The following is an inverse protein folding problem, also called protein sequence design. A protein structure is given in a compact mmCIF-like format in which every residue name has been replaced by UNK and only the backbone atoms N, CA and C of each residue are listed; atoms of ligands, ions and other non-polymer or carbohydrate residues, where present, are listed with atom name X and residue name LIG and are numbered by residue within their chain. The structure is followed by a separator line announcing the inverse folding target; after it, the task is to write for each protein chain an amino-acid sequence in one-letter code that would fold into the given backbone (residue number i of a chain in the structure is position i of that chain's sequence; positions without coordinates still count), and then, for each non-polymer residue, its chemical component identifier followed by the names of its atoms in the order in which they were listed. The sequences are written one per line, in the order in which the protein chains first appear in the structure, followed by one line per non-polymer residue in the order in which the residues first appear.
data_IF_840508018880
#
_entry.id   IF_840508018880
#
_cell.length_a   1.000
_cell.length_b   1.000
_cell.length_c   1.000
_cell.angle_alpha   90.00
_cell.angle_beta   90.00
_cell.angle_gamma   90.00
#
_symmetry.space_group_name_H-M   'P 1'
#
loop_
_entity.id
_entity.type
_entity.pdbx_description
1 polymer ?
#
# COMPACT_ATOMS: atom_id res chain seq x y z
N UNK A 1 -40.93 33.84 -11.97
CA UNK A 1 -40.09 32.68 -12.20
C UNK A 1 -40.61 32.75 -13.79
N UNK A 2 -39.52 33.83 -14.89
CA UNK A 2 -39.83 33.54 -16.07
C UNK A 2 -39.02 32.13 -17.09
N UNK A 3 -39.50 31.65 -17.60
CA UNK A 3 -38.85 30.77 -18.39
C UNK A 3 -38.41 31.12 -19.86
N UNK A 4 -37.70 30.47 -20.50
CA UNK A 4 -37.40 30.92 -21.60
C UNK A 4 -37.88 30.09 -22.95
N UNK A 5 -38.92 30.25 -23.67
CA UNK A 5 -39.46 29.42 -24.95
C UNK A 5 -38.77 30.02 -26.38
N UNK A 6 -38.59 28.63 -26.94
CA UNK A 6 -37.55 29.06 -27.99
C UNK A 6 -38.89 28.31 -29.23
N UNK A 7 -38.84 28.91 -30.69
CA UNK A 7 -39.77 29.13 -31.93
C UNK A 7 -39.94 27.41 -31.67
N UNK A 8 -39.39 26.08 -31.59
CA UNK A 8 -39.43 24.54 -31.22
C UNK A 8 -39.95 24.11 -30.33
N UNK A 9 -40.19 25.01 -29.08
CA UNK A 9 -41.13 25.02 -27.46
C UNK A 9 -39.88 24.17 -26.83
N UNK A 10 -38.84 24.77 -27.09
CA UNK A 10 -37.34 23.90 -26.45
C UNK A 10 -37.76 24.65 -25.03
N UNK A 11 -38.32 24.28 -23.93
CA UNK A 11 -38.46 25.16 -22.66
C UNK A 11 -37.30 25.02 -21.70
N UNK A 12 -36.10 26.50 -21.22
CA UNK A 12 -34.81 26.37 -20.55
C UNK A 12 -35.17 27.32 -19.42
N UNK A 13 -34.27 26.67 -18.46
CA UNK A 13 -34.16 27.56 -16.84
C UNK A 13 -33.47 28.71 -17.44
N UNK A 14 -33.96 29.69 -16.69
CA UNK A 14 -33.16 31.21 -16.88
C UNK A 14 -31.66 31.31 -17.06
N UNK A 15 -31.06 30.77 -15.86
CA UNK A 15 -29.75 30.52 -15.50
C UNK A 15 -28.83 29.50 -16.80
N UNK A 16 -29.60 28.78 -17.31
CA UNK A 16 -29.10 27.83 -18.42
C UNK A 16 -29.39 28.43 -19.41
N UNK A 17 -30.17 29.44 -20.00
CA UNK A 17 -30.44 30.26 -21.29
C UNK A 17 -29.51 31.45 -21.54
N UNK A 18 -29.55 31.64 -19.99
CA UNK A 18 -28.31 33.24 -19.60
C UNK A 18 -26.93 32.28 -20.68
N UNK A 19 -26.58 31.55 -19.92
CA UNK A 19 -25.43 30.73 -20.10
C UNK A 19 -25.64 30.22 -21.84
N UNK A 20 -26.21 29.62 -22.35
CA UNK A 20 -26.29 29.50 -23.50
C UNK A 20 -26.57 29.87 -24.41
N UNK A 21 -27.46 31.45 -24.50
CA UNK A 21 -27.65 32.52 -25.63
C UNK A 21 -26.81 33.71 -25.50
N UNK A 22 -25.47 33.39 -24.48
CA UNK A 22 -24.97 34.86 -24.28
C UNK A 22 -23.21 34.13 -25.38
N UNK A 23 -23.09 32.65 -25.77
CA UNK A 23 -22.18 32.45 -26.19
C UNK A 23 -23.15 32.46 -27.66
N UNK A 24 -24.04 31.73 -28.28
CA UNK A 24 -24.38 31.82 -29.62
C UNK A 24 -25.88 32.20 -29.69
N UNK A 25 -26.23 32.63 -30.53
CA UNK A 25 -28.00 32.60 -30.44
C UNK A 25 -28.39 31.34 -31.49
N UNK A 26 -28.05 30.40 -30.78
CA UNK A 26 -28.47 28.51 -31.47
C UNK A 26 -29.14 27.93 -30.66
N UNK A 27 -30.41 27.15 -30.57
CA UNK A 27 -31.22 26.12 -29.52
C UNK A 27 -29.86 25.14 -29.09
N UNK A 28 -29.70 24.94 -27.77
CA UNK A 28 -29.01 24.22 -26.90
C UNK A 28 -29.83 22.74 -27.71
N UNK A 29 -31.00 22.23 -27.73
CA UNK A 29 -31.44 21.53 -27.49
C UNK A 29 -31.88 20.90 -29.13
N UNK A 30 -32.30 21.84 -30.47
CA UNK A 30 -32.58 21.49 -31.42
C UNK A 30 -31.49 22.07 -32.71
N UNK A 31 -30.45 22.49 -32.33
CA UNK A 31 -29.64 22.97 -33.18
C UNK A 31 -30.11 24.34 -33.96
N UNK A 32 -31.49 25.16 -33.52
CA UNK A 32 -31.90 25.87 -34.89
C UNK A 32 -31.52 27.33 -34.67
N UNK A 33 -30.82 28.24 -35.45
CA UNK A 33 -30.29 29.72 -35.31
C UNK A 33 -31.72 30.07 -35.07
N UNK A 34 -31.65 31.10 -33.73
CA UNK A 34 -32.64 31.90 -33.38
C UNK A 34 -31.80 33.44 -33.66
N UNK A 35 -32.95 33.95 -35.15
CA UNK A 35 -32.34 35.16 -35.37
C UNK A 35 -33.39 36.25 -35.64
N UNK A 36 -34.62 35.57 -35.50
CA UNK A 36 -35.95 35.92 -35.17
C UNK A 36 -36.55 36.88 -34.26
N UNK A 37 -37.09 37.85 -34.05
CA UNK A 37 -37.36 38.61 -32.70
C UNK A 37 -38.20 37.91 -31.80
N UNK A 38 -39.08 36.67 -32.70
CA UNK A 38 -40.16 35.63 -32.03
C UNK A 38 -39.38 34.76 -31.56
N UNK A 39 -38.12 34.18 -31.53
CA UNK A 39 -37.11 32.89 -31.57
C UNK A 39 -37.10 32.88 -30.00
N UNK A 40 -37.06 33.39 -29.13
CA UNK A 40 -36.74 34.00 -28.37
C UNK A 40 -37.94 34.48 -27.43
N UNK A 41 -38.61 33.73 -26.51
CA UNK A 41 -39.98 34.88 -25.64
C UNK A 41 -39.94 33.81 -24.05
N UNK A 42 -40.12 35.08 -23.14
CA UNK A 42 -39.82 34.71 -21.66
C UNK A 42 -41.39 34.27 -21.08
N UNK A 43 -41.83 33.85 -20.94
CA UNK A 43 -43.08 33.15 -20.39
C UNK A 43 -42.97 32.63 -19.24
N UNK A 44 -44.39 33.44 -18.59
CA UNK A 44 -44.93 33.00 -17.31
C UNK A 44 -45.46 31.25 -17.69
N UNK A 45 -44.98 30.22 -16.69
CA UNK A 45 -45.74 28.97 -17.34
C UNK A 45 -46.95 28.79 -15.92
N UNK A 46 -47.04 30.04 -15.06
CA UNK A 46 -48.12 29.37 -14.28
C UNK A 46 -48.82 31.43 -14.64
N UNK A 47 -49.69 31.43 -15.50
CA UNK A 47 -50.28 32.69 -15.42
C UNK A 47 -51.84 32.67 -14.64
N UNK A 48 -52.15 33.45 -14.49
CA UNK A 48 -53.51 33.92 -13.58
C UNK A 48 -54.43 32.98 -14.61
N UNK A 49 -55.30 32.39 -13.69
CA UNK A 49 -56.86 32.17 -14.48
C UNK A 49 -57.80 33.45 -15.18
N UNK A 50 -57.61 34.67 -14.69
CA UNK A 50 -58.19 36.10 -15.74
C UNK A 50 -57.47 36.30 -16.88
N UNK A 51 -56.00 36.14 -16.61
CA UNK A 51 -55.15 35.89 -17.79
C UNK A 51 -55.43 34.52 -18.68
N UNK A 52 -55.80 34.11 -18.63
CA UNK A 52 -56.06 32.19 -19.20
C UNK A 52 -57.39 32.70 -19.87
N UNK A 53 -58.46 32.83 -19.52
CA UNK A 53 -59.95 33.60 -19.52
C UNK A 53 -59.84 34.22 -20.75
N UNK A 54 -59.24 35.54 -20.15
CA UNK A 54 -58.79 36.76 -21.55
C UNK A 54 -58.04 36.45 -22.81
N UNK A 55 -57.19 35.86 -22.67
CA UNK A 55 -56.54 35.25 -23.95
C UNK A 55 -57.24 34.30 -25.18
N UNK A 56 -58.14 33.61 -24.44
CA UNK A 56 -58.96 31.95 -24.84
C UNK A 56 -60.51 33.18 -25.43
N UNK A 57 -60.62 34.25 -24.78
CA UNK A 57 -62.21 34.92 -24.79
C UNK A 57 -61.89 35.53 -26.71
N UNK A 58 -62.96 35.39 -27.05
CA UNK A 58 -62.96 35.63 -28.45
C UNK A 58 -62.93 34.63 -29.61
N UNK A 59 -61.93 33.64 -29.25
CA UNK A 59 -61.07 32.62 -30.49
C UNK A 59 -62.55 31.81 -30.23
N UNK A 60 -62.73 31.31 -31.53
CA UNK A 60 -63.25 30.47 -32.50
C UNK A 60 -62.99 28.72 -31.63
N UNK A 61 -64.06 27.91 -31.18
CA UNK A 61 -63.70 26.61 -30.76
C UNK A 61 -62.54 25.68 -31.45
N UNK A 62 -62.46 25.57 -32.92
CA UNK A 62 -61.70 24.81 -33.80
C UNK A 62 -60.12 25.60 -33.19
N UNK A 63 -59.85 26.68 -33.03
CA UNK A 63 -58.42 27.26 -32.36
C UNK A 63 -57.97 27.27 -31.45
N UNK A 64 -58.81 27.00 -30.54
CA UNK A 64 -58.90 26.63 -28.97
C UNK A 64 -58.35 25.61 -29.04
N UNK A 65 -59.28 24.22 -29.51
CA UNK A 65 -58.90 22.86 -29.98
C UNK A 65 -57.26 22.51 -30.35
N UNK A 66 -57.31 23.37 -31.82
CA UNK A 66 -56.06 23.48 -31.93
C UNK A 66 -54.34 23.57 -30.93
N UNK A 67 -54.73 24.66 -30.20
CA UNK A 67 -53.85 24.87 -29.25
C UNK A 67 -53.94 24.13 -28.37
N UNK A 68 -55.02 23.43 -27.72
CA UNK A 68 -55.41 22.23 -26.75
C UNK A 68 -54.37 20.99 -27.29
N UNK A 69 -54.16 20.82 -28.69
CA UNK A 69 -53.74 19.61 -29.08
C UNK A 69 -52.08 19.81 -29.49
N UNK A 70 -51.76 21.09 -30.01
CA UNK A 70 -50.67 21.37 -29.91
C UNK A 70 -49.64 21.34 -28.49
N UNK A 71 -50.54 21.96 -27.24
CA UNK A 71 -49.60 21.86 -25.68
C UNK A 71 -50.02 20.61 -25.25
N UNK A 72 -50.68 19.58 -25.63
CA UNK A 72 -50.69 17.94 -25.08
C UNK A 72 -49.69 17.49 -25.66
N UNK A 73 -49.19 17.53 -27.04
CA UNK A 73 -48.38 16.71 -27.74
C UNK A 73 -46.78 17.35 -27.44
N UNK A 74 -46.74 19.06 -27.13
CA UNK A 74 -45.69 19.29 -26.11
C UNK A 74 -45.54 18.72 -24.82
N UNK A 75 -46.43 18.44 -24.33
CA UNK A 75 -46.38 17.84 -22.83
C UNK A 75 -45.85 16.65 -23.02
N UNK A 76 -46.34 15.86 -24.16
CA UNK A 76 -46.34 14.60 -23.90
C UNK A 76 -44.91 14.45 -24.16
N UNK A 77 -44.08 15.21 -25.55
CA UNK A 77 -42.88 15.23 -25.79
C UNK A 77 -41.44 15.47 -24.76
N UNK A 78 -42.16 16.37 -23.61
CA UNK A 78 -41.28 17.09 -22.91
C UNK A 78 -41.05 15.50 -21.23
N UNK A 79 -42.45 15.01 -21.30
CA UNK A 79 -42.79 13.96 -20.35
C UNK A 79 -41.86 13.08 -20.94
N UNK A 80 -41.68 12.54 -22.38
CA UNK A 80 -40.53 11.40 -23.09
C UNK A 80 -39.52 11.76 -22.26
N UNK A 81 -39.30 13.06 -22.62
CA UNK A 81 -37.59 13.31 -22.62
C UNK A 81 -36.91 13.14 -21.37
N UNK A 82 -37.73 14.09 -19.95
CA UNK A 82 -37.76 14.07 -18.84
C UNK A 82 -37.41 12.44 -18.19
N UNK A 83 -38.28 11.03 -18.56
CA UNK A 83 -38.25 9.66 -18.73
C UNK A 83 -36.74 9.48 -19.39
N UNK A 84 -36.51 9.55 -20.31
CA UNK A 84 -34.93 9.01 -21.02
C UNK A 84 -34.13 9.85 -20.27
N UNK A 85 -34.14 10.86 -19.93
CA UNK A 85 -32.30 11.56 -19.42
C UNK A 85 -32.69 10.98 -17.59
N UNK A 86 -33.95 10.44 -17.04
CA UNK A 86 -33.98 10.29 -15.67
C UNK A 86 -33.60 8.66 -15.90
N UNK A 87 -33.50 7.82 -16.98
CA UNK A 87 -32.98 6.75 -17.61
C UNK A 87 -31.38 6.46 -17.80
N UNK A 88 -30.90 7.53 -18.67
CA UNK A 88 -29.99 7.61 -18.59
C UNK A 88 -28.73 8.04 -17.37
N UNK A 89 -29.90 9.00 -16.50
CA UNK A 89 -28.80 8.98 -15.19
C UNK A 89 -28.63 8.06 -14.59
N UNK A 90 -29.76 6.94 -14.47
CA UNK A 90 -30.19 6.13 -13.55
C UNK A 90 -28.83 4.74 -14.18
N UNK A 91 -28.78 4.80 -15.56
CA UNK A 91 -27.70 3.64 -16.34
C UNK A 91 -26.49 4.28 -16.06
N UNK A 92 -26.37 5.39 -15.88
CA UNK A 92 -24.65 6.08 -15.69
C UNK A 92 -24.17 5.74 -14.08
N UNK A 93 -25.07 5.67 -13.45
CA UNK A 93 -24.86 5.60 -11.70
C UNK A 93 -24.80 4.16 -11.29
N UNK A 94 -26.06 3.69 -11.97
CA UNK A 94 -25.60 2.16 -12.24
C UNK A 94 -24.20 1.48 -12.77
N UNK A 95 -23.43 2.15 -13.88
CA UNK A 95 -22.75 1.54 -14.10
C UNK A 95 -21.57 1.85 -13.11
N UNK A 96 -21.13 3.19 -12.73
CA UNK A 96 -20.40 3.78 -11.47
C UNK A 96 -20.20 2.67 -10.17
N UNK A 97 -22.00 2.38 -10.01
CA UNK A 97 -21.95 1.70 -8.63
C UNK A 97 -21.21 0.43 -8.99
N UNK A 98 -21.80 -0.60 -10.18
CA UNK A 98 -20.45 -1.82 -10.47
C UNK A 98 -19.31 -1.55 -10.55
N UNK A 99 -19.05 -0.36 -11.31
CA UNK A 99 -17.44 -0.19 -10.98
C UNK A 99 -16.97 -0.44 -10.12
N UNK A 100 -17.54 0.40 -8.77
CA UNK A 100 -16.73 0.43 -7.83
C UNK A 100 -16.65 -0.98 -6.81
N UNK A 101 -17.73 -1.70 -6.88
CA UNK A 101 -17.99 -2.91 -6.73
C UNK A 101 -17.05 -3.85 -6.92
N UNK A 102 -16.43 -3.53 -8.69
CA UNK A 102 -15.53 -4.82 -9.02
C UNK A 102 -14.50 -4.51 -8.79
N UNK A 103 -14.25 -3.14 -8.07
CA UNK A 103 -12.32 -2.31 -7.69
C UNK A 103 -12.47 -2.88 -6.27
N UNK A 104 -13.87 -2.85 -5.16
CA UNK A 104 -13.63 -3.68 -3.81
C UNK A 104 -13.62 -4.91 -3.92
N UNK A 105 -14.19 -5.95 -4.95
CA UNK A 105 -13.80 -7.44 -4.79
C UNK A 105 -12.56 -7.56 -5.38
N UNK A 106 -11.76 -6.95 -6.23
CA UNK A 106 -10.28 -6.83 -6.67
C UNK A 106 -9.28 -6.61 -5.31
N UNK A 107 -9.94 -5.31 -4.36
CA UNK A 107 -8.76 -5.36 -3.23
C UNK A 107 -8.67 -5.41 -2.34
N UNK A 108 -10.31 -6.58 -2.07
CA UNK A 108 -10.31 -7.56 -0.93
C UNK A 108 -9.41 -8.48 -1.81
N UNK A 109 -9.80 -9.44 -2.92
CA UNK A 109 -9.18 -10.20 -3.01
C UNK A 109 -7.31 -9.95 -3.09
N UNK A 110 -6.89 -8.78 -3.67
CA UNK A 110 -5.51 -8.72 -3.45
C UNK A 110 -5.02 -9.03 -2.23
N UNK A 111 -5.97 -8.20 -1.01
CA UNK A 111 -5.28 -8.16 0.37
C UNK A 111 -6.19 -9.56 1.09
N UNK A 112 -6.45 -10.49 0.64
CA UNK A 112 -6.68 -11.88 1.07
C UNK A 112 -5.49 -12.43 0.74
N UNK A 113 -5.06 -12.34 -0.88
CA UNK A 113 -3.72 -13.40 -1.12
C UNK A 113 -2.54 -12.81 -0.07
N UNK A 114 -2.58 -11.13 -0.21
CA UNK A 114 -1.43 -10.95 0.69
C UNK A 114 -1.03 -11.57 2.45
N UNK A 115 -2.21 -11.64 2.50
CA UNK A 115 -2.57 -12.07 3.92
C UNK A 115 -2.23 -13.48 4.24
N UNK A 116 -2.91 -14.34 3.15
CA UNK A 116 -1.99 -15.79 2.66
C UNK A 116 -1.13 -16.34 2.83
N UNK A 117 -0.23 -14.77 1.86
CA UNK A 117 1.33 -15.39 1.51
C UNK A 117 1.96 -15.02 3.04
N UNK A 118 1.68 -13.82 4.00
CA UNK A 118 1.97 -13.34 4.93
C UNK A 118 1.95 -13.97 5.96
N UNK A 119 0.92 -15.23 6.17
CA UNK A 119 0.52 -15.70 7.18
C UNK A 119 1.18 -17.22 6.44
N UNK A 120 1.81 -17.11 5.72
CA UNK A 120 2.63 -18.67 4.70
C UNK A 120 4.21 -18.42 5.50
N UNK A 121 4.57 -17.24 5.09
CA UNK A 121 6.03 -16.75 5.86
C UNK A 121 6.05 -17.02 7.05
N UNK A 122 5.20 -16.34 7.70
CA UNK A 122 4.76 -16.29 9.37
C UNK A 122 5.17 -17.58 10.08
N UNK A 123 4.62 -18.78 9.27
CA UNK A 123 4.62 -20.26 9.77
C UNK A 123 5.95 -20.62 9.21
N UNK A 124 6.39 -20.60 8.44
CA UNK A 124 7.76 -20.58 7.68
C UNK A 124 8.81 -20.44 8.57
N UNK A 125 8.89 -18.79 8.93
CA UNK A 125 9.79 -18.83 9.95
C UNK A 125 9.73 -19.24 11.41
N UNK A 126 8.80 -19.45 11.23
CA UNK A 126 8.59 -19.59 13.16
C UNK A 126 9.38 -21.27 12.77
N UNK A 127 8.53 -22.32 12.22
CA UNK A 127 9.49 -23.69 11.97
C UNK A 127 11.07 -23.60 12.15
N UNK A 128 11.57 -22.55 11.39
CA UNK A 128 12.95 -22.11 11.12
C UNK A 128 13.58 -21.64 12.44
N UNK A 129 12.17 -20.91 13.07
CA UNK A 129 13.17 -20.53 14.51
C UNK A 129 13.14 -21.80 15.56
N UNK A 130 12.51 -22.54 15.57
CA UNK A 130 11.87 -23.61 16.61
C UNK A 130 13.45 -24.49 15.96
N UNK A 131 13.92 -25.08 14.76
CA UNK A 131 15.01 -25.55 14.40
C UNK A 131 16.13 -25.30 14.74
N UNK A 132 16.43 -24.21 14.66
CA UNK A 132 17.79 -23.44 15.21
C UNK A 132 17.91 -23.30 16.75
N UNK A 133 16.76 -23.21 17.71
CA UNK A 133 16.93 -23.43 18.84
C UNK A 133 17.01 -24.88 19.44
N UNK A 134 16.36 -26.18 18.75
CA UNK A 134 17.00 -27.13 18.68
C UNK A 134 18.39 -27.61 18.16
N UNK A 135 19.06 -27.23 17.65
CA UNK A 135 20.11 -26.92 16.98
C UNK A 135 21.07 -26.26 18.02
N UNK A 136 20.71 -25.49 18.56
CA UNK A 136 21.46 -24.54 19.49
C UNK A 136 21.54 -25.62 20.66
N UNK A 137 20.19 -26.10 21.10
CA UNK A 137 20.50 -26.78 22.40
C UNK A 137 21.39 -28.09 22.65
N UNK A 138 21.43 -28.83 21.38
CA UNK A 138 21.79 -29.72 21.27
C UNK A 138 23.43 -29.41 21.32
N UNK A 139 24.00 -28.64 20.57
CA UNK A 139 25.52 -27.66 20.43
C UNK A 139 26.19 -27.50 22.02
N UNK A 140 25.14 -26.93 22.58
CA UNK A 140 24.91 -26.31 24.18
C UNK A 140 25.72 -27.39 24.49
N UNK A 141 24.57 -28.77 24.75
CA UNK A 141 25.11 -30.25 25.42
C UNK A 141 26.38 -30.80 24.73
N UNK A 142 26.92 -30.53 23.28
CA UNK A 142 27.67 -31.03 22.87
C UNK A 142 29.16 -30.37 23.78
N UNK A 143 29.23 -29.08 23.81
CA UNK A 143 29.88 -28.23 24.45
C UNK A 143 30.19 -28.59 25.73
N UNK A 144 28.94 -28.77 26.90
CA UNK A 144 29.03 -29.13 27.80
C UNK A 144 29.93 -30.15 28.02
N UNK A 145 29.51 -31.46 27.36
CA UNK A 145 30.11 -32.77 27.38
C UNK A 145 31.90 -32.68 27.12
N UNK A 146 32.58 -32.12 25.97
CA UNK A 146 33.65 -31.73 25.52
C UNK A 146 34.31 -31.14 26.57
N UNK A 147 33.94 -30.21 27.23
CA UNK A 147 34.31 -29.44 28.34
C UNK A 147 34.49 -30.21 29.45
N UNK A 148 33.28 -30.96 30.34
CA UNK A 148 33.64 -32.12 30.81
C UNK A 148 34.53 -33.41 30.50
N UNK A 149 35.08 -33.83 29.67
CA UNK A 149 36.10 -34.96 29.11
C UNK A 149 37.31 -33.71 29.00
N UNK A 150 37.23 -32.67 28.54
CA UNK A 150 38.29 -31.87 29.07
C UNK A 150 39.23 -31.73 30.36
N UNK A 151 38.16 -31.40 31.34
CA UNK A 151 38.78 -31.27 32.74
C UNK A 151 39.00 -32.24 33.46
N UNK A 152 38.08 -33.65 32.86
CA UNK A 152 38.74 -35.14 33.23
C UNK A 152 40.46 -35.57 32.96
N UNK A 153 40.36 -35.34 31.24
CA UNK A 153 41.30 -35.06 30.73
C UNK A 153 42.39 -34.55 31.34
N UNK A 154 42.43 -33.34 32.11
CA UNK A 154 43.54 -32.19 32.46
C UNK A 154 44.07 -33.02 34.11
N UNK A 155 42.54 -32.91 34.61
CA UNK A 155 42.58 -33.76 36.08
C UNK A 155 43.82 -35.31 36.21
N UNK A 156 43.56 -36.05 35.26
CA UNK A 156 44.73 -37.17 34.65
C UNK A 156 46.11 -36.93 34.64
N UNK A 157 46.21 -35.84 33.67
CA UNK A 157 47.10 -35.77 33.35
C UNK A 157 48.01 -34.61 34.25
N UNK A 158 47.18 -33.99 35.32
CA UNK A 158 47.88 -33.36 36.39
C UNK A 158 48.14 -34.59 37.27
N UNK A 159 47.57 -35.54 37.64
CA UNK A 159 47.98 -37.08 38.48
C UNK A 159 49.06 -37.64 37.99
N UNK A 160 48.90 -38.01 36.81
CA UNK A 160 50.39 -38.78 35.89
C UNK A 160 51.83 -37.86 36.25
N UNK A 161 51.48 -36.48 35.78
CA UNK A 161 52.58 -35.78 36.11
C UNK A 161 53.22 -35.33 37.95
N UNK A 162 51.74 -35.42 38.70
CA UNK A 162 52.45 -35.80 40.08
C UNK A 162 53.17 -36.72 40.41
N UNK A 163 52.73 -38.24 40.23
CA UNK A 163 52.94 -39.52 40.14
C UNK A 163 54.44 -39.67 39.41
N UNK A 164 55.04 -39.05 37.82
CA UNK A 164 56.39 -39.16 37.76
C UNK A 164 56.90 -38.69 38.18
N UNK A 165 56.66 -37.14 38.92
CA UNK A 165 57.57 -36.57 39.70
C UNK A 165 57.97 -37.18 40.88
N UNK A 166 56.87 -37.82 41.51
CA UNK A 166 57.51 -38.64 42.72
C UNK A 166 58.05 -39.92 42.26
N UNK A 167 58.07 -40.15 41.29
CA UNK A 167 58.96 -41.54 40.85
C UNK A 167 59.86 -41.07 40.88
N UNK A 168 60.51 -39.91 40.01
CA UNK A 168 61.79 -39.40 39.82
C UNK A 168 62.26 -39.00 40.80
N UNK A 169 61.56 -38.06 42.00
CA UNK A 169 61.98 -38.12 43.11
C UNK A 169 62.95 -39.22 43.81
N UNK A 170 61.79 -40.07 43.65
CA UNK A 170 62.36 -41.83 44.23
C UNK A 170 63.68 -41.88 43.52
N UNK A 171 63.70 -42.38 42.27
CA UNK A 171 64.53 -42.48 41.55
C UNK A 171 65.59 -41.39 41.90
N UNK A 172 66.13 -40.30 41.88
CA UNK A 172 66.50 -39.55 42.05
C UNK A 172 67.43 -39.22 43.54
N UNK A 173 66.78 -40.13 44.52
CA UNK A 173 67.25 -40.68 45.72
C UNK A 173 68.10 -41.96 45.79
N UNK A 174 67.56 -42.54 45.22
CA UNK A 174 68.43 -43.72 45.40
C UNK A 174 69.75 -43.48 44.23
N UNK A 175 69.45 -42.91 43.04
CA UNK A 175 70.79 -42.22 42.39
C UNK A 175 72.21 -41.96 43.42
N UNK A 176 71.50 -40.41 44.03
CA UNK A 176 71.85 -39.89 44.85
C UNK A 176 72.84 -40.81 46.28
N UNK A 177 72.21 -41.34 46.87
CA UNK A 177 73.09 -43.05 47.36
C UNK A 177 74.15 -43.62 46.73
N UNK A 178 73.73 -44.04 45.61
CA UNK A 178 75.42 -44.67 44.50
C UNK A 178 76.01 -43.68 43.84
N UNK A 179 76.08 -42.26 43.79
CA UNK A 179 77.29 -41.44 43.06
C UNK A 179 78.03 -41.29 44.38
N UNK A 180 76.98 -41.13 46.12
CA UNK A 180 77.73 -40.95 47.33
C UNK A 180 78.83 -42.51 47.36
N UNK A 181 78.51 -43.19 46.95
CA UNK A 181 79.40 -44.64 47.01
C UNK A 181 81.04 -44.35 46.02
N UNK A 182 80.59 -43.95 45.41
CA UNK A 182 81.76 -43.78 43.73
C UNK A 182 82.51 -42.51 43.62
N UNK A 183 82.85 -41.71 44.42
CA UNK A 183 83.49 -40.43 44.16
C UNK A 183 84.59 -40.31 45.73
N UNK A 184 85.88 -40.78 45.19
CA UNK A 184 87.43 -40.82 45.48
C UNK A 184 88.12 -40.53 44.25
N UNK A 185 88.44 -39.62 43.98
CA UNK A 185 89.37 -39.15 43.01
C UNK A 185 89.12 -37.79 42.72
N UNK A 186 90.26 -37.25 42.57
CA UNK A 186 90.60 -35.67 41.91
C UNK A 186 90.53 -35.71 40.51
N UNK A 187 90.26 -34.46 40.17
CA UNK A 187 90.76 -33.85 38.78
C UNK A 187 90.36 -32.72 38.45
N UNK A 188 91.19 -31.60 38.54
CA UNK A 188 90.60 -30.02 37.84
C UNK A 188 90.85 -30.39 36.42
N UNK A 189 90.00 -29.78 35.75
CA UNK A 189 90.32 -29.91 34.40
C UNK A 189 89.21 -28.65 33.95
N UNK A 190 89.74 -27.13 33.63
CA UNK A 190 89.09 -26.45 32.89
C UNK A 190 88.76 -26.99 31.59
N UNK A 191 87.85 -26.36 30.34
CA UNK A 191 87.31 -26.03 29.36
C UNK A 191 86.58 -25.03 29.34
N UNK A 192 86.52 -23.82 28.67
CA UNK A 192 85.32 -23.18 28.48
C UNK A 192 85.26 -23.42 26.85
N UNK A 193 84.02 -24.08 26.49
CA UNK A 193 83.17 -23.73 25.27
C UNK A 193 81.74 -23.71 25.68
N UNK A 194 81.25 -22.54 24.99
CA UNK A 194 79.77 -21.88 24.58
C UNK A 194 79.41 -22.96 23.74
N UNK A 195 77.86 -23.47 24.83
CA UNK A 195 76.79 -24.05 24.04
C UNK A 195 75.77 -23.71 24.80
N UNK A 196 74.83 -23.20 23.92
CA UNK A 196 73.16 -22.84 24.64
C UNK A 196 72.50 -23.44 24.06
N UNK A 197 71.43 -24.40 25.36
CA UNK A 197 70.75 -24.91 25.20
C UNK A 197 69.36 -24.41 26.47
N UNK A 198 68.52 -23.45 25.11
CA UNK A 198 67.88 -22.57 25.49
C UNK A 198 66.77 -23.97 25.89
N UNK A 199 66.61 -23.24 27.43
CA UNK A 199 64.92 -23.69 28.74
C UNK A 199 64.40 -22.73 27.53
N UNK A 200 63.56 -22.89 26.72
CA UNK A 200 61.85 -22.57 26.60
C UNK A 200 60.99 -22.66 27.63
N UNK A 201 60.44 -21.45 28.01
CA UNK A 201 59.77 -21.44 29.71
C UNK A 201 58.24 -21.86 28.50
N UNK A 202 57.72 -22.64 29.28
CA UNK A 202 56.66 -23.21 28.64
C UNK A 202 55.23 -22.26 29.31
N UNK A 203 55.08 -20.91 28.83
CA UNK A 203 54.18 -20.16 29.14
C UNK A 203 52.99 -20.49 29.43
N UNK A 204 52.20 -21.09 30.75
CA UNK A 204 51.18 -21.27 30.63
C UNK A 204 50.32 -19.91 30.96
N UNK A 205 50.85 -18.77 30.61
CA UNK A 205 50.16 -17.69 30.67
C UNK A 205 48.90 -16.83 29.88
N UNK A 206 48.90 -17.24 28.69
CA UNK A 206 48.60 -17.08 27.34
C UNK A 206 46.65 -18.05 27.47
N UNK A 207 46.28 -18.83 27.96
CA UNK A 207 45.07 -19.39 28.06
C UNK A 207 44.57 -18.70 29.58
N UNK A 208 44.72 -17.67 30.21
CA UNK A 208 44.04 -16.85 31.55
C UNK A 208 44.24 -15.61 31.17
N UNK A 209 44.03 -15.01 29.95
CA UNK A 209 43.37 -13.84 29.92
C UNK A 209 43.17 -13.66 27.99
N UNK A 210 41.75 -13.54 27.42
CA UNK A 210 41.64 -13.69 26.22
C UNK A 210 40.17 -13.56 25.68
N UNK A 211 39.38 -12.29 25.79
CA UNK A 211 38.09 -12.40 25.41
C UNK A 211 38.25 -12.62 24.27
N UNK A 212 37.67 -13.62 23.23
CA UNK A 212 37.52 -14.15 22.28
C UNK A 212 36.45 -13.74 22.08
N UNK A 213 36.80 -11.94 21.53
CA UNK A 213 35.30 -11.52 20.97
C UNK A 213 35.23 -11.82 19.49
N UNK A 214 34.38 -12.52 18.82
CA UNK A 214 33.64 -13.33 17.69
C UNK A 214 34.53 -11.76 16.39
N UNK A 215 35.29 -12.50 15.71
CA UNK A 215 35.72 -11.61 14.13
C UNK A 215 34.55 -11.68 13.55
N UNK A 216 34.17 -10.41 13.69
CA UNK A 216 33.63 -9.44 12.37
C UNK A 216 34.27 -9.05 11.15
N UNK A 217 34.86 -9.87 10.81
CA UNK A 217 35.10 -9.57 9.56
C UNK A 217 34.24 -9.07 8.16
N UNK A 218 33.65 -7.67 8.61
CA UNK A 218 33.38 -6.87 7.65
C UNK A 218 34.71 -6.49 6.54
N UNK A 219 34.90 -7.15 5.30
CA UNK A 219 35.91 -6.94 4.35
C UNK A 219 34.70 -6.19 3.75
N UNK A 220 35.03 -5.06 3.38
CA UNK A 220 34.93 -4.11 2.49
C UNK A 220 33.16 -3.90 1.95
N UNK A 221 32.79 -2.91 2.33
CA UNK A 221 32.06 -1.86 1.92
C UNK A 221 32.69 -0.44 1.62
N UNK A 222 32.92 0.14 0.91
CA UNK A 222 33.96 1.30 1.11
C UNK A 222 32.86 2.68 1.46
N UNK A 223 33.64 3.77 1.56
CA UNK A 223 33.51 5.07 2.41
C UNK A 223 32.23 5.76 1.39
N UNK A 224 31.14 6.46 1.42
CA UNK A 224 30.56 7.65 1.08
C UNK A 224 30.15 7.85 -0.31
N UNK A 225 28.84 8.21 -0.93
CA UNK A 225 28.56 9.18 -1.25
C UNK A 225 27.23 9.05 -2.21
N UNK A 226 26.03 9.53 -2.35
CA UNK A 226 24.93 9.65 -2.95
C UNK A 226 23.47 8.98 -2.59
N UNK A 227 23.18 9.25 -2.20
CA UNK A 227 21.57 9.06 -2.71
C UNK A 227 21.07 9.95 -3.47
N UNK A 228 21.16 9.89 -4.59
CA UNK A 228 20.52 10.30 -5.56
C UNK A 228 19.97 9.05 -6.63
N UNK A 229 18.93 9.63 -7.42
CA UNK A 229 18.05 8.12 -8.21
C UNK A 229 18.14 8.98 -9.29
N UNK A 230 18.77 8.54 -10.41
CA UNK A 230 18.70 8.28 -11.42
C UNK A 230 17.36 7.46 -12.24
N UNK A 231 16.75 7.54 -12.67
CA UNK A 231 15.79 8.74 -13.79
C UNK A 231 17.22 7.86 -15.35
N UNK A 232 16.73 6.65 -15.49
CA UNK A 232 16.97 6.81 -17.06
C UNK A 232 15.57 7.08 -17.95
N UNK A 233 15.66 7.86 -18.84
CA UNK A 233 14.34 8.61 -19.89
C UNK A 233 15.34 7.72 -21.12
N UNK A 234 13.86 6.62 -21.44
CA UNK A 234 13.56 6.25 -22.72
C UNK A 234 12.47 7.25 -22.86
N UNK A 235 12.30 8.29 -23.60
CA UNK A 235 11.43 9.01 -24.59
C UNK A 235 10.69 8.17 -25.45
N UNK A 236 9.59 7.93 -25.34
CA UNK A 236 8.32 7.79 -26.34
C UNK A 236 7.85 8.69 -25.98
N UNK A 237 7.78 9.72 -26.68
CA UNK A 237 6.70 11.05 -26.73
C UNK A 237 5.22 10.41 -27.16
N UNK A 238 4.88 10.74 -26.06
CA UNK A 238 3.02 10.43 -26.36
C UNK A 238 2.20 11.53 -25.78
N UNK A 239 2.40 12.31 -26.10
CA UNK A 239 1.50 13.55 -25.38
C UNK A 239 -0.28 13.05 -24.83
N UNK A 240 -0.51 12.91 -23.50
CA UNK A 240 -1.91 12.69 -23.27
C UNK A 240 -2.01 13.85 -22.07
N UNK A 241 -2.80 15.05 -22.39
CA UNK A 241 -3.32 16.08 -21.42
C UNK A 241 -3.70 15.33 -20.28
N UNK A 242 -3.25 16.08 -19.23
CA UNK A 242 -3.65 16.65 -18.44
C UNK A 242 -4.90 17.36 -18.76
N UNK A 243 -6.17 16.39 -19.25
CA UNK A 243 -7.44 17.84 -19.27
C UNK A 243 -7.83 18.21 -17.52
N UNK A 244 -7.65 19.20 -17.30
CA UNK A 244 -8.80 19.87 -16.37
C UNK A 244 -10.01 18.99 -16.32
N UNK A 245 -10.62 18.09 -15.55
CA UNK A 245 -11.68 17.99 -15.30
C UNK A 245 -12.50 19.14 -15.36
N UNK A 246 -12.46 19.98 -16.15
CA UNK A 246 -13.99 20.64 -16.03
C UNK A 246 -15.13 20.69 -15.28
N UNK A 247 -15.05 21.33 -14.01
CA UNK A 247 -16.53 20.40 -13.79
C UNK A 247 -17.37 21.42 -14.31
N UNK A 248 -17.89 20.69 -15.23
CA UNK A 248 -19.25 20.43 -15.74
C UNK A 248 -20.19 20.01 -14.86
N UNK A 249 -20.27 21.04 -13.60
CA UNK A 249 -21.46 21.40 -12.71
C UNK A 249 -22.44 20.41 -14.03
N UNK A 250 -22.94 19.43 -13.55
CA UNK A 250 -23.81 18.93 -13.39
C UNK A 250 -25.00 20.00 -13.31
N UNK A 251 -25.90 20.65 -14.50
CA UNK A 251 -27.07 21.94 -14.27
C UNK A 251 -27.35 21.07 -12.85
N UNK A 252 -27.17 21.96 -11.89
CA UNK A 252 -28.19 22.04 -10.66
C UNK A 252 -28.91 22.94 -11.23
N UNK A 253 -29.83 21.92 -11.93
CA UNK A 253 -31.28 21.87 -12.06
C UNK A 253 -32.03 21.39 -11.19
N UNK A 254 -32.46 22.40 -10.25
CA UNK A 254 -33.68 21.69 -9.48
C UNK A 254 -34.47 22.01 -9.86
N UNK A 255 -35.06 20.32 -10.64
CA UNK A 255 -36.10 20.36 -10.82
C UNK A 255 -36.74 20.13 -9.80
N UNK A 256 -37.59 21.01 -9.25
CA UNK A 256 -38.85 20.67 -8.30
C UNK A 256 -39.17 19.47 -8.28
N UNK A 257 -39.31 18.50 -7.88
CA UNK A 257 -40.65 17.42 -8.25
C UNK A 257 -41.56 18.35 -7.70
N UNK A 258 -42.53 18.06 -8.94
CA UNK A 258 -44.39 18.08 -8.72
C UNK A 258 -44.35 16.81 -8.45
N UNK A 259 -44.44 15.72 -7.89
CA UNK A 259 -45.31 14.51 -8.12
C UNK A 259 -46.68 14.94 -7.96
N UNK A 260 -47.22 14.27 -8.86
CA UNK A 260 -48.45 13.94 -8.67
C UNK A 260 -49.46 13.74 -7.55
N UNK A 261 -49.68 14.81 -6.58
CA UNK A 261 -50.23 14.41 -5.38
C UNK A 261 -51.57 12.96 -5.11
N UNK A 262 -51.27 11.92 -5.27
CA UNK A 262 -52.06 10.60 -5.03
C UNK A 262 -53.64 11.17 -4.62
N UNK A 263 -54.70 11.08 -5.38
CA UNK A 263 -56.09 11.33 -4.73
C UNK A 263 -56.70 10.18 -4.10
N UNK A 264 -56.62 10.62 -2.44
CA UNK A 264 -56.82 10.27 -1.53
C UNK A 264 -58.82 9.81 -2.07
N UNK A 265 -58.65 8.52 -2.51
CA UNK A 265 -60.26 7.96 -2.99
C UNK A 265 -60.34 7.40 -1.01
N UNK A 266 -61.25 8.13 -0.58
CA UNK A 266 -62.27 7.51 0.62
C UNK A 266 -63.43 7.44 0.04
N UNK A 267 -63.71 6.27 -0.22
CA UNK A 267 -65.18 5.76 0.10
C UNK A 267 -65.85 5.57 1.46
N UNK A 268 -66.60 6.24 1.84
CA UNK A 268 -67.57 5.99 3.13
C UNK A 268 -68.57 6.46 3.12
N UNK A 269 -70.02 6.36 3.17
CA UNK A 269 -70.97 6.44 3.76
C UNK A 269 -71.52 7.72 3.68
#
# INVERSE_FOLDING_TARGET
MHQLLTTRLDIFCVDCSKKAFTSALVCPACETTLTENNDIVFVNLNPSEDYKSSVLSGLRPDIVMEITARALSFWTYQTTQESWLQDILYQNLQEKCQQLEKQLHSIKKEAQTEFCALREKQSALQKELEAEKNINLELKKIIEEKNAQFTRLKASLSTNTMHEDFRNRTLASNIRRTVRNTATGDGVINNQLSGQRGSIPINWANYADGSFTVPNNSQSAKRMHGYSPARDNTQISGHTNYSKTSSRQLPNTGMRLMMPTSRGHNWKS
#
